data_IF_321948054255
#
_entry.id   IF_321948054255
#
_cell.length_a   1.000
_cell.length_b   1.000
_cell.length_c   1.000
_cell.angle_alpha   90.00
_cell.angle_beta   90.00
_cell.angle_gamma   90.00
#
_symmetry.space_group_name_H-M   'P 1'
#
loop_
_entity.id
_entity.type
_entity.pdbx_description
1 polymer ?
#
# COMPACT_ATOMS: atom_id res chain seq x y z
N UNK A 1 -15.03 -13.09 -4.58
CA UNK A 1 -13.60 -12.16 -4.25
C UNK A 1 -14.05 -10.67 -4.58
N UNK A 2 -14.81 -10.45 -6.20
CA UNK A 2 -15.34 -9.19 -6.12
C UNK A 2 -16.53 -8.27 -5.39
N UNK A 3 -17.08 -9.50 -5.31
CA UNK A 3 -18.80 -8.95 -4.38
C UNK A 3 -17.86 -7.97 -3.00
N UNK A 4 -16.99 -8.65 -2.51
CA UNK A 4 -16.45 -8.22 -0.95
C UNK A 4 -15.95 -6.80 -1.30
N UNK A 5 -15.09 -6.76 -2.37
CA UNK A 5 -14.65 -4.95 -2.46
C UNK A 5 -15.62 -4.63 -3.09
N UNK A 6 -16.35 -4.95 -4.18
CA UNK A 6 -17.85 -3.87 -4.75
C UNK A 6 -18.60 -3.71 -3.76
N UNK A 7 -18.73 -4.49 -2.35
CA UNK A 7 -19.22 -4.06 -1.05
C UNK A 7 -18.96 -3.00 -0.57
N UNK A 8 -17.70 -2.89 0.08
CA UNK A 8 -17.04 -2.09 0.38
C UNK A 8 -16.54 -0.47 -0.15
N UNK A 9 -15.66 -0.96 -1.94
CA UNK A 9 -15.63 0.29 -2.59
C UNK A 9 -16.79 0.36 -4.20
N UNK A 10 -17.91 0.15 -3.60
CA UNK A 10 -18.89 0.33 -4.79
C UNK A 10 -18.27 -0.30 -6.31
N UNK A 11 -19.38 -0.38 -7.19
CA UNK A 11 -18.62 -1.17 -8.73
C UNK A 11 -17.94 -0.29 -9.25
N UNK A 12 -16.49 -0.51 -9.89
CA UNK A 12 -15.71 -0.41 -10.37
C UNK A 12 -16.90 0.73 -11.53
N UNK A 13 -16.87 1.64 -11.96
CA UNK A 13 -17.17 2.55 -12.90
C UNK A 13 -15.92 1.68 -14.37
N UNK A 14 -17.39 1.01 -15.17
CA UNK A 14 -17.13 0.53 -16.32
C UNK A 14 -16.54 0.94 -17.33
N UNK A 15 -16.28 2.69 -17.78
CA UNK A 15 -15.31 2.94 -18.25
C UNK A 15 -14.12 3.03 -18.09
N UNK A 16 -13.47 3.00 -17.05
CA UNK A 16 -12.04 2.79 -16.31
C UNK A 16 -11.83 1.08 -16.52
N UNK A 17 -12.85 0.68 -16.49
CA UNK A 17 -12.43 -1.39 -16.04
C UNK A 17 -12.03 -1.55 -17.99
N UNK A 18 -12.84 -1.11 -18.87
CA UNK A 18 -12.40 -0.73 -20.45
C UNK A 18 -11.42 -0.78 -20.61
N UNK A 19 -10.70 0.76 -20.13
CA UNK A 19 -9.46 1.83 -20.36
C UNK A 19 -7.98 0.22 -19.95
N UNK A 20 -8.61 -0.30 -18.84
CA UNK A 20 -7.48 -1.10 -17.82
C UNK A 20 -7.65 -2.60 -19.03
N UNK A 21 -9.08 -2.88 -19.09
CA UNK A 21 -8.78 -4.35 -19.55
C UNK A 21 -8.27 -4.24 -21.53
N UNK A 22 -7.77 -2.97 -21.52
CA UNK A 22 -7.07 -3.33 -23.34
C UNK A 22 -5.72 -4.43 -22.91
N UNK A 23 -6.01 -5.19 -23.65
CA UNK A 23 -5.33 -6.53 -23.28
C UNK A 23 -3.84 -6.09 -24.33
N UNK A 24 -2.83 -6.09 -24.00
CA UNK A 24 -1.27 -7.15 -24.67
C UNK A 24 -1.20 -5.92 -26.62
N UNK A 25 -1.51 -5.23 -26.89
CA UNK A 25 -1.21 -4.65 -27.97
C UNK A 25 -0.32 -3.95 -28.45
N UNK A 26 1.05 -3.76 -28.76
CA UNK A 26 2.06 -3.67 -29.32
C UNK A 26 1.73 -2.23 -29.82
N UNK A 27 1.74 -1.01 -28.70
CA UNK A 27 2.09 0.14 -29.06
C UNK A 27 3.34 0.42 -28.84
N UNK A 28 3.58 1.25 -30.20
CA UNK A 28 4.94 2.19 -30.24
C UNK A 28 5.40 3.30 -29.37
N UNK A 29 5.26 3.25 -28.07
CA UNK A 29 5.18 4.13 -26.97
C UNK A 29 7.16 4.50 -27.16
N UNK A 30 7.58 5.71 -27.48
CA UNK A 30 8.92 6.28 -27.32
C UNK A 30 8.63 6.71 -25.99
N UNK A 31 10.74 6.63 -26.35
CA UNK A 31 11.23 7.09 -25.43
C UNK A 31 10.77 8.79 -24.67
N UNK A 32 10.36 9.41 -25.41
CA UNK A 32 10.35 10.87 -25.68
C UNK A 32 9.03 10.92 -24.87
N UNK A 33 7.85 10.49 -25.06
CA UNK A 33 6.49 10.22 -24.04
C UNK A 33 7.10 9.72 -22.99
N UNK A 34 7.58 8.50 -22.40
CA UNK A 34 7.54 7.80 -21.42
C UNK A 34 8.61 9.28 -20.69
N UNK A 35 9.84 9.94 -21.07
CA UNK A 35 10.26 10.97 -20.21
C UNK A 35 9.85 12.17 -20.28
N UNK A 36 8.73 12.73 -20.79
CA UNK A 36 7.49 13.86 -20.38
C UNK A 36 6.47 13.55 -19.65
N UNK A 37 6.40 12.18 -19.47
CA UNK A 37 5.35 11.94 -18.37
C UNK A 37 5.69 11.80 -16.77
N UNK A 38 6.81 10.85 -16.95
CA UNK A 38 7.89 10.76 -15.88
C UNK A 38 8.54 12.87 -15.18
N UNK A 39 8.70 13.05 -16.12
CA UNK A 39 8.93 14.50 -15.90
C UNK A 39 7.58 15.13 -15.21
N UNK A 40 6.47 15.16 -15.86
CA UNK A 40 5.68 15.88 -15.20
C UNK A 40 4.96 14.81 -13.79
N UNK A 41 5.19 13.65 -13.82
CA UNK A 41 4.35 13.17 -12.65
C UNK A 41 5.84 13.51 -11.43
N UNK A 42 6.82 14.06 -11.27
CA UNK A 42 8.22 14.00 -10.62
C UNK A 42 7.63 14.68 -9.58
N UNK A 43 6.96 15.66 -9.66
CA UNK A 43 6.73 16.68 -8.52
C UNK A 43 5.54 16.29 -7.33
N UNK A 44 5.03 15.37 -7.82
CA UNK A 44 3.73 14.70 -7.27
C UNK A 44 4.32 13.12 -6.85
N UNK A 45 5.39 12.55 -7.13
CA UNK A 45 6.05 11.41 -6.50
C UNK A 45 6.36 11.44 -4.78
N UNK A 46 5.82 10.67 -3.94
CA UNK A 46 6.59 10.41 -2.65
C UNK A 46 6.93 10.03 -2.28
N UNK A 47 7.94 10.04 -1.25
CA UNK A 47 8.73 9.15 -0.69
C UNK A 47 8.30 8.13 -0.19
N UNK A 48 8.97 7.00 -0.26
CA UNK A 48 8.17 5.60 0.47
C UNK A 48 9.69 5.61 1.22
N UNK A 49 9.49 3.92 1.64
CA UNK A 49 10.76 3.32 2.58
C UNK A 49 10.17 2.12 2.50
N UNK A 50 11.10 1.33 1.68
CA UNK A 50 10.74 -0.10 1.83
C UNK A 50 11.72 -0.99 2.84
N UNK A 51 11.53 -2.26 3.46
CA UNK A 51 12.12 -2.83 4.21
C UNK A 51 11.96 -4.70 3.54
N UNK A 52 13.20 -4.60 3.34
CA UNK A 52 13.52 -6.02 2.92
C UNK A 52 13.41 -7.13 4.30
N UNK A 53 13.69 -7.22 5.26
CA UNK A 53 13.67 -7.98 6.25
C UNK A 53 12.48 -7.34 7.17
N UNK A 54 11.79 -8.72 7.70
CA UNK A 54 11.02 -8.92 8.89
C UNK A 54 11.69 -8.19 10.04
N UNK A 55 11.54 -7.24 10.41
CA UNK A 55 12.44 -6.29 11.35
C UNK A 55 12.97 -6.87 12.98
N UNK A 56 12.20 -7.42 13.30
CA UNK A 56 12.56 -8.30 14.65
C UNK A 56 11.67 -8.97 14.78
N UNK A 57 12.44 -10.64 15.45
CA UNK A 57 11.59 -11.83 16.12
C UNK A 57 11.48 -11.29 17.45
N UNK A 58 10.27 -12.13 17.99
CA UNK A 58 9.94 -12.35 18.85
C UNK A 58 10.69 -12.12 20.18
N UNK A 59 11.85 -12.72 20.36
CA UNK A 59 12.69 -12.89 21.38
C UNK A 59 13.79 -11.59 22.00
N UNK A 60 13.19 -10.55 21.37
CA UNK A 60 14.01 -9.12 21.33
C UNK A 60 13.33 -7.93 22.29
N UNK A 61 12.03 -8.19 22.19
CA UNK A 61 10.93 -7.07 22.99
C UNK A 61 9.94 -7.63 23.06
N UNK A 62 9.30 -7.53 24.77
CA UNK A 62 7.63 -8.03 25.06
C UNK A 62 6.98 -6.61 25.12
N UNK A 63 6.89 -6.57 23.77
CA UNK A 63 5.49 -5.71 23.60
C UNK A 63 4.27 -5.90 24.30
N UNK A 64 3.63 -7.07 24.64
CA UNK A 64 2.93 -7.85 25.26
C UNK A 64 2.74 -7.52 26.85
N UNK A 65 4.23 -6.67 27.47
CA UNK A 65 4.17 -6.65 28.79
C UNK A 65 3.97 -5.27 28.86
N UNK A 66 3.61 -4.74 27.60
CA UNK A 66 3.19 -2.76 27.88
C UNK A 66 1.50 -2.84 27.17
N UNK A 67 1.64 -3.63 25.91
CA UNK A 67 -0.06 -3.55 25.73
C UNK A 67 -0.41 -4.85 25.76
N UNK A 68 -1.68 -4.94 25.80
CA UNK A 68 -2.65 -6.88 25.49
C UNK A 68 -2.58 -6.58 24.43
N UNK A 69 -1.96 -7.73 24.25
CA UNK A 69 -1.67 -9.07 22.52
C UNK A 69 -3.41 -9.17 22.10
N UNK A 70 -3.12 -8.53 21.03
CA UNK A 70 -5.18 -8.89 20.53
C UNK A 70 -5.08 -10.74 20.28
N UNK A 71 -6.34 -11.30 20.71
CA UNK A 71 -6.59 -12.33 20.92
C UNK A 71 -7.70 -12.47 19.80
N UNK A 72 -7.94 -13.40 19.14
CA UNK A 72 -9.18 -14.26 18.80
C UNK A 72 -10.17 -14.24 19.48
N UNK A 73 -11.46 -14.74 18.58
CA UNK A 73 -12.42 -15.26 19.45
C UNK A 73 -12.90 -16.45 19.80
N UNK A 74 -11.40 -17.08 20.42
CA UNK A 74 -11.12 -18.40 20.94
C UNK A 74 -10.11 -17.84 21.92
N UNK A 75 -10.00 -16.69 22.18
CA UNK A 75 -8.77 -16.10 23.17
C UNK A 75 -7.50 -16.89 22.81
N UNK A 76 -7.28 -17.00 21.44
CA UNK A 76 -5.93 -17.28 21.45
C UNK A 76 -5.54 -16.07 20.75
N UNK A 77 -4.18 -15.94 21.52
CA UNK A 77 -3.09 -14.63 20.88
C UNK A 77 -2.85 -14.87 19.44
N UNK A 78 -3.16 -13.45 19.01
CA UNK A 78 -1.94 -13.58 17.42
C UNK A 78 -0.63 -13.30 17.54
N UNK A 79 0.02 -14.08 16.63
CA UNK A 79 1.43 -14.31 16.22
C UNK A 79 1.62 -12.76 15.93
N UNK A 80 2.42 -12.28 16.48
CA UNK A 80 3.32 -11.00 16.40
C UNK A 80 4.25 -11.56 15.25
N UNK A 81 4.39 -10.35 14.49
CA UNK A 81 4.59 -10.08 12.87
C UNK A 81 6.07 -9.10 13.24
N UNK A 82 5.81 -8.66 14.34
CA UNK A 82 6.67 -7.13 13.69
C UNK A 82 6.38 -5.21 14.21
N UNK A 83 6.86 -4.32 14.45
CA UNK A 83 6.48 -3.38 14.41
C UNK A 83 7.16 -2.39 13.78
N UNK A 84 6.69 -1.92 13.18
CA UNK A 84 7.30 -0.96 12.24
C UNK A 84 6.52 0.88 12.47
N UNK A 85 8.08 1.81 12.71
CA UNK A 85 7.89 2.79 12.60
C UNK A 85 7.78 3.72 11.52
N UNK A 86 6.68 4.75 11.11
CA UNK A 86 7.07 5.63 10.22
C UNK A 86 5.91 6.98 10.88
N UNK A 87 6.96 7.69 10.55
CA UNK A 87 6.68 9.09 11.31
C UNK A 87 6.75 8.98 12.70
N UNK A 88 5.44 9.51 12.97
CA UNK A 88 5.24 9.66 14.20
C UNK A 88 4.55 8.97 15.07
N UNK A 89 4.65 7.63 14.49
CA UNK A 89 3.26 6.40 14.50
C UNK A 89 4.20 5.20 14.51
N UNK A 90 3.74 4.35 15.44
CA UNK A 90 4.50 2.69 15.37
C UNK A 90 3.18 1.86 15.15
N UNK A 91 3.25 0.72 13.99
CA UNK A 91 1.90 0.03 13.92
C UNK A 91 2.72 -1.45 13.92
N UNK A 92 1.95 -2.07 15.41
CA UNK A 92 2.66 -3.28 15.84
C UNK A 92 1.90 -4.37 14.72
N UNK A 93 2.11 -5.03 13.91
CA UNK A 93 1.24 -6.14 13.50
C UNK A 93 0.94 -7.77 14.31
N UNK A 94 0.03 -8.01 14.13
CA UNK A 94 0.07 -9.69 14.67
C UNK A 94 -0.56 -10.29 13.20
N UNK A 95 0.14 -11.07 12.60
CA UNK A 95 -0.03 -12.09 11.44
C UNK A 95 -0.09 -13.11 11.48
N UNK A 96 -0.93 -14.42 11.42
CA UNK A 96 -0.82 -15.54 11.59
C UNK A 96 -0.89 -16.22 10.31
N UNK A 97 0.24 -16.40 9.67
CA UNK A 97 0.88 -16.54 8.41
C UNK A 97 0.63 -17.80 8.00
N UNK A 98 0.66 -18.83 8.86
CA UNK A 98 0.15 -20.27 8.68
C UNK A 98 -1.10 -20.44 7.95
N UNK A 99 -2.66 -19.60 8.57
CA UNK A 99 -3.92 -20.34 8.13
C UNK A 99 -4.42 -18.87 6.70
N UNK A 100 -4.74 -19.62 6.18
CA UNK A 100 -5.42 -18.55 4.74
C UNK A 100 -6.76 -18.15 5.14
N UNK A 101 -6.69 -17.04 3.79
CA UNK A 101 -7.12 -15.60 4.15
C UNK A 101 -8.71 -15.67 4.70
N UNK A 102 -9.67 -17.29 4.06
CA UNK A 102 -11.27 -16.74 4.37
C UNK A 102 -11.72 -16.60 5.90
N UNK A 103 -10.73 -16.12 6.71
CA UNK A 103 -11.22 -16.26 8.45
C UNK A 103 -10.71 -14.69 8.59
N UNK A 104 -11.89 -14.01 8.97
CA UNK A 104 -11.73 -12.54 9.65
C UNK A 104 -10.93 -12.72 10.70
N UNK A 105 -10.72 -13.27 11.80
CA UNK A 105 -9.44 -14.00 12.87
C UNK A 105 -7.94 -13.87 12.71
N UNK A 106 -7.49 -13.73 11.55
CA UNK A 106 -5.82 -14.09 11.33
C UNK A 106 -5.11 -12.99 11.10
N UNK A 107 -5.28 -11.67 11.89
CA UNK A 107 -4.56 -11.01 11.79
C UNK A 107 -5.17 -9.56 12.74
N UNK A 108 -4.08 -9.02 13.63
CA UNK A 108 -5.02 -7.69 13.98
C UNK A 108 -3.53 -7.20 14.10
N UNK A 109 -4.03 -5.23 14.73
CA UNK A 109 -2.58 -4.75 14.78
C UNK A 109 -2.93 -3.62 16.40
N UNK A 110 -1.86 -3.10 16.31
CA UNK A 110 -1.89 -1.32 17.11
C UNK A 110 -1.19 -0.90 17.19
N UNK A 111 -1.55 0.06 17.15
CA UNK A 111 -1.09 1.42 17.08
C UNK A 111 -0.81 2.36 17.90
N UNK A 112 0.63 2.76 18.01
CA UNK A 112 1.15 3.82 19.53
C UNK A 112 1.57 4.79 18.35
N UNK A 113 1.38 5.88 19.39
CA UNK A 113 2.51 7.02 18.93
C UNK A 113 3.48 6.55 19.26
N UNK A 114 4.50 7.09 18.63
CA UNK A 114 6.23 6.94 19.05
C UNK A 114 6.60 7.32 20.09
N UNK A 115 6.19 8.84 20.76
CA UNK A 115 6.83 8.89 22.12
C UNK A 115 6.01 8.28 23.28
N UNK A 116 4.55 7.76 23.36
CA UNK A 116 4.80 6.17 24.03
C UNK A 116 5.64 4.95 24.02
N UNK A 117 6.23 4.84 23.19
CA UNK A 117 7.08 3.60 22.69
C UNK A 117 7.86 4.20 24.22
N UNK A 118 8.73 2.62 24.46
CA UNK A 118 10.00 2.86 25.44
C UNK A 118 11.27 3.48 24.40
N UNK A 119 12.47 4.23 25.32
CA UNK A 119 13.05 4.39 24.58
C UNK A 119 14.34 3.53 23.77
N UNK A 120 14.73 2.36 24.17
CA UNK A 120 15.22 0.91 23.97
C UNK A 120 14.51 0.86 22.44
N UNK A 121 13.14 0.80 22.56
CA UNK A 121 12.43 0.57 21.15
C UNK A 121 12.62 1.02 20.09
N UNK A 122 12.34 2.92 20.31
CA UNK A 122 12.44 4.15 19.65
C UNK A 122 13.91 3.45 18.93
N UNK A 123 14.89 3.54 19.35
CA UNK A 123 15.85 3.28 19.20
C UNK A 123 16.24 2.23 18.46
N UNK A 124 16.14 0.99 18.55
CA UNK A 124 16.00 -0.16 17.54
C UNK A 124 15.50 0.39 16.51
N UNK A 125 13.53 0.36 16.65
CA UNK A 125 12.84 1.21 15.38
C UNK A 125 13.88 1.72 14.43
N UNK A 126 14.45 2.78 14.99
CA UNK A 126 14.99 3.95 14.04
C UNK A 126 16.94 3.41 13.49
N UNK A 127 17.27 2.15 13.73
CA UNK A 127 18.12 1.68 13.57
C UNK A 127 18.06 0.37 12.00
N UNK A 128 16.78 0.19 12.24
CA UNK A 128 16.05 -0.60 10.98
C UNK A 128 16.68 0.12 9.61
N UNK A 129 17.16 -0.83 8.79
CA UNK A 129 17.96 -0.66 7.75
C UNK A 129 16.26 -0.13 6.81
N UNK A 130 16.51 1.27 6.10
CA UNK A 130 15.49 1.73 5.15
C UNK A 130 15.71 1.73 3.65
N UNK A 131 15.18 1.57 2.91
CA UNK A 131 15.19 1.54 1.58
C UNK A 131 14.74 2.75 0.83
N UNK A 132 15.10 4.05 0.75
CA UNK A 132 13.77 5.11 0.33
C UNK A 132 14.05 4.74 -1.23
N UNK A 133 13.24 5.15 -1.54
CA UNK A 133 12.57 5.05 -2.94
C UNK A 133 11.00 5.82 -3.30
N UNK A 134 11.26 6.25 -4.62
CA UNK A 134 10.13 6.84 -5.21
C UNK A 134 8.55 6.17 -5.05
N UNK A 135 7.62 6.58 -4.70
CA UNK A 135 6.18 6.24 -4.73
C UNK A 135 5.33 7.55 -5.73
N UNK A 136 4.55 6.52 -7.14
CA UNK A 136 3.84 7.27 -7.71
C UNK A 136 2.60 7.13 -7.34
N UNK A 137 1.77 7.68 -7.90
CA UNK A 137 0.18 7.84 -7.54
C UNK A 137 -0.20 6.39 -8.54
N UNK A 138 -2.03 5.79 -8.42
CA UNK A 138 -1.96 4.85 -8.52
C UNK A 138 -2.68 5.40 -10.38
N UNK A 139 -3.00 4.72 -11.29
CA UNK A 139 -4.15 5.53 -12.42
C UNK A 139 -5.16 6.16 -12.26
N UNK A 140 -6.11 5.71 -11.37
CA UNK A 140 -7.00 6.06 -10.67
C UNK A 140 -6.93 7.17 -10.48
N UNK A 141 -6.19 7.79 -8.90
CA UNK A 141 -5.39 8.96 -8.68
C UNK A 141 -5.34 9.78 -9.69
N UNK A 142 -3.91 9.37 -10.62
CA UNK A 142 -3.84 10.67 -11.81
C UNK A 142 -5.10 10.88 -12.69
N UNK A 143 -5.87 10.73 -12.41
CA UNK A 143 -7.48 10.71 -13.18
C UNK A 143 -7.63 11.66 -12.71
N UNK A 144 -7.95 11.82 -11.17
CA UNK A 144 -8.75 12.54 -10.41
C UNK A 144 -8.41 13.33 -9.58
N UNK A 145 -7.03 13.05 -9.59
CA UNK A 145 -5.73 14.41 -8.88
C UNK A 145 -4.93 15.19 -9.60
N UNK A 146 -4.54 14.82 -11.02
CA UNK A 146 -3.74 15.05 -12.12
C UNK A 146 -4.76 15.41 -13.48
N UNK A 147 -5.55 15.70 -13.25
CA UNK A 147 -6.29 16.15 -14.71
C UNK A 147 -5.74 16.09 -16.01
N UNK A 148 -4.58 17.60 -15.74
CA UNK A 148 -3.57 17.68 -16.66
C UNK A 148 -2.76 16.69 -17.43
N UNK A 149 -2.11 15.52 -16.59
CA UNK A 149 -0.97 14.60 -16.30
C UNK A 149 -1.94 13.69 -17.10
N UNK A 150 -3.41 13.46 -16.61
CA UNK A 150 -4.04 12.10 -17.11
C UNK A 150 -4.20 12.54 -18.72
N UNK A 151 -4.72 13.97 -19.24
CA UNK A 151 -5.39 14.73 -20.43
C UNK A 151 -3.91 14.57 -21.42
N UNK A 152 -2.91 14.63 -21.18
CA UNK A 152 -1.34 14.45 -21.68
C UNK A 152 -1.44 13.05 -21.95
N UNK A 153 -1.59 12.22 -21.25
CA UNK A 153 -1.44 10.54 -21.29
C UNK A 153 -2.66 9.99 -22.32
N UNK A 154 -3.78 10.04 -21.95
CA UNK A 154 -4.73 10.23 -22.78
C UNK A 154 -4.54 10.88 -24.27
N UNK A 155 -3.97 11.70 -24.18
CA UNK A 155 -3.10 12.89 -26.03
C UNK A 155 -2.23 12.20 -26.82
N UNK A 156 -1.75 11.59 -26.19
CA UNK A 156 -0.45 10.50 -26.46
C UNK A 156 -0.64 9.78 -27.05
N UNK A 157 -1.50 8.57 -26.06
CA UNK A 157 -1.74 7.25 -26.10
C UNK A 157 -3.58 7.25 -26.01
N UNK A 158 -4.44 7.87 -26.62
CA UNK A 158 -5.93 7.58 -26.55
C UNK A 158 -6.36 6.58 -26.79
N UNK A 159 -5.73 5.12 -27.43
CA UNK A 159 -6.15 3.84 -27.50
C UNK A 159 -5.60 3.01 -26.13
N UNK A 160 -4.52 3.53 -25.98
CA UNK A 160 -4.14 2.75 -24.48
C UNK A 160 -3.24 3.64 -23.77
N UNK A 161 -4.41 4.46 -23.23
CA UNK A 161 -3.25 5.03 -21.99
C UNK A 161 -2.63 4.51 -20.99
N UNK A 162 -3.49 3.67 -20.34
CA UNK A 162 -3.06 2.80 -19.49
C UNK A 162 -1.41 2.19 -19.36
N UNK A 163 -1.31 1.59 -21.01
CA UNK A 163 -0.21 0.79 -21.23
C UNK A 163 1.19 2.06 -20.97
N UNK A 164 1.03 3.23 -21.88
CA UNK A 164 1.64 4.03 -21.38
C UNK A 164 2.08 4.46 -19.81
N UNK A 165 1.16 4.55 -19.24
CA UNK A 165 1.45 5.19 -17.88
C UNK A 165 1.93 3.78 -16.69
N UNK A 166 1.88 2.20 -16.97
CA UNK A 166 2.53 1.05 -16.93
C UNK A 166 3.93 1.16 -17.02
N UNK A 167 4.39 2.11 -18.45
CA UNK A 167 5.67 2.17 -19.03
C UNK A 167 6.66 3.02 -17.93
N UNK A 168 5.76 3.95 -17.61
CA UNK A 168 5.78 5.13 -17.08
C UNK A 168 6.51 5.10 -15.58
N UNK A 169 5.30 4.02 -14.56
CA UNK A 169 5.82 3.02 -13.78
C UNK A 169 7.02 2.34 -13.40
N UNK A 170 7.29 1.68 -14.09
CA UNK A 170 8.29 0.66 -14.37
C UNK A 170 9.57 1.50 -14.94
N UNK A 171 9.47 2.86 -14.71
CA UNK A 171 10.85 3.45 -14.62
C UNK A 171 11.11 3.99 -13.17
N UNK A 172 10.46 4.05 -12.16
CA UNK A 172 10.39 4.40 -10.58
C UNK A 172 10.64 2.88 -10.17
N UNK A 173 10.89 2.10 -10.10
CA UNK A 173 11.59 0.69 -10.12
C UNK A 173 10.63 0.10 -8.72
N UNK A 174 9.61 -0.42 -9.23
CA UNK A 174 8.29 -0.77 -8.02
C UNK A 174 8.97 -1.84 -7.02
N UNK A 175 9.22 -1.47 -5.90
CA UNK A 175 9.94 -2.40 -4.86
C UNK A 175 9.29 -3.86 -4.82
N UNK A 176 9.43 -5.25 -4.22
CA UNK A 176 9.25 -6.21 -4.18
C UNK A 176 9.06 -6.58 -2.65
N UNK A 177 9.45 -5.37 -1.85
CA UNK A 177 9.85 -5.75 0.06
C UNK A 177 8.48 -5.83 0.24
N UNK A 178 8.37 -7.10 1.60
CA UNK A 178 7.29 -7.44 2.48
C UNK A 178 6.63 -6.51 2.81
N UNK A 179 7.20 -5.21 3.04
CA UNK A 179 6.41 -3.53 3.77
C UNK A 179 7.18 -2.85 3.12
N UNK A 180 6.27 -1.67 3.23
CA UNK A 180 6.40 -0.51 2.50
C UNK A 180 5.66 0.39 3.21
N UNK A 181 6.23 1.64 3.81
CA UNK A 181 5.51 2.82 4.34
C UNK A 181 6.15 3.88 3.88
N UNK A 182 5.05 4.82 4.14
CA UNK A 182 4.69 5.84 3.38
C UNK A 182 4.48 5.86 2.06
N UNK A 183 3.98 7.39 1.40
CA UNK A 183 3.99 7.47 0.30
C UNK A 183 2.60 6.97 -0.40
N UNK A 184 2.49 6.19 -1.84
CA UNK A 184 0.94 5.97 -1.90
C UNK A 184 1.19 4.30 -2.46
N UNK A 185 -0.52 4.04 -1.69
CA UNK A 185 -0.63 2.22 -1.71
C UNK A 185 -0.53 1.53 -3.81
N UNK A 186 0.04 0.82 -3.30
CA UNK A 186 0.82 -0.19 -4.32
C UNK A 186 -0.08 -1.48 -4.63
N UNK A 187 -1.01 -0.72 -5.31
CA UNK A 187 -2.19 -2.16 -5.28
C UNK A 187 -1.64 -2.99 -6.10
N UNK A 188 -1.79 -4.12 -6.11
CA UNK A 188 -1.88 -5.88 -6.56
C UNK A 188 -2.59 -5.50 -7.95
N UNK A 189 -4.19 -5.29 -7.72
CA UNK A 189 -4.91 -5.05 -8.88
C UNK A 189 -5.52 -3.60 -8.85
N UNK A 190 -5.38 -3.37 -9.79
CA UNK A 190 -5.22 -1.51 -9.89
C UNK A 190 -7.33 -1.35 -10.18
N UNK A 191 -8.02 -2.24 -9.47
CA UNK A 191 -9.24 -2.06 -9.40
C UNK A 191 -10.26 -1.49 -7.99
N UNK A 192 -9.26 -0.21 -7.66
CA UNK A 192 -9.83 0.80 -6.03
C UNK A 192 -10.18 2.11 -6.57
N UNK A 193 -11.53 2.63 -6.40
CA UNK A 193 -11.80 3.56 -6.58
C UNK A 193 -11.03 4.90 -5.75
N UNK A 194 -10.84 5.37 -6.05
CA UNK A 194 -9.73 6.41 -5.66
C UNK A 194 -10.49 7.26 -4.84
N UNK A 195 -11.76 7.86 -4.68
CA UNK A 195 -12.65 8.62 -4.10
C UNK A 195 -12.95 7.98 -2.94
N UNK A 196 -13.02 6.94 -2.49
CA UNK A 196 -12.62 6.10 -0.65
C UNK A 196 -11.54 6.17 -0.42
N UNK A 197 -10.55 6.98 -1.06
CA UNK A 197 -9.25 6.62 -0.48
C UNK A 197 -8.97 8.32 -0.14
N UNK A 198 -9.75 9.52 -1.18
CA UNK A 198 -9.06 10.49 -1.39
C UNK A 198 -9.65 11.55 0.24
N UNK A 199 -9.68 10.60 0.85
CA UNK A 199 -9.76 11.36 2.95
C UNK A 199 -8.84 10.09 3.79
N UNK A 200 -8.29 9.25 2.71
CA UNK A 200 -7.64 8.54 3.81
C UNK A 200 -6.07 8.67 3.46
N UNK A 201 -4.73 8.75 4.35
CA UNK A 201 -3.35 8.51 4.59
C UNK A 201 -2.99 7.34 4.58
N UNK A 202 -2.16 7.04 3.62
CA UNK A 202 -1.65 5.79 3.53
C UNK A 202 -0.79 5.64 4.45
N UNK A 203 -0.55 4.31 5.42
CA UNK A 203 0.63 4.49 6.24
C UNK A 203 1.18 3.06 5.65
N UNK A 204 0.97 2.10 5.34
CA UNK A 204 1.86 0.96 4.88
C UNK A 204 1.51 0.15 4.43
N UNK A 205 1.54 -0.83 3.41
CA UNK A 205 1.65 -2.02 3.23
C UNK A 205 2.25 -2.89 3.26
N UNK A 206 1.56 -4.05 4.11
CA UNK A 206 2.40 -5.10 3.96
C UNK A 206 2.16 -6.47 3.57
N UNK A 207 2.88 -7.06 2.40
CA UNK A 207 3.11 -8.02 1.48
C UNK A 207 3.35 -9.43 1.87
N UNK A 208 2.68 -10.30 1.34
CA UNK A 208 2.93 -11.80 1.68
C UNK A 208 2.77 -12.29 0.33
N UNK A 209 4.25 -12.04 -0.01
CA UNK A 209 4.51 -12.87 -1.87
C UNK A 209 4.48 -13.88 -1.92
N UNK A 210 4.46 -14.71 -1.41
CA UNK A 210 4.01 -16.83 -1.58
C UNK A 210 2.45 -16.60 -1.68
N UNK A 211 1.66 -15.55 -1.45
CA UNK A 211 0.06 -15.90 -0.84
C UNK A 211 -0.42 -14.55 -2.28
N UNK A 212 0.64 -13.88 -2.88
CA UNK A 212 0.21 -12.91 -3.63
C UNK A 212 -0.83 -11.93 -2.99
N UNK A 213 -0.75 -11.58 -1.61
CA UNK A 213 -1.79 -11.21 -1.01
C UNK A 213 -0.80 -9.81 -0.37
N UNK A 214 -2.12 -8.57 0.00
CA UNK A 214 -1.03 -6.97 0.40
C UNK A 214 -2.06 -6.79 1.28
N UNK A 215 -2.07 -6.47 2.37
CA UNK A 215 -2.85 -5.67 3.67
C UNK A 215 -2.19 -4.33 4.34
N UNK A 216 -3.50 -3.00 3.60
CA UNK A 216 -3.20 -1.64 3.65
C UNK A 216 -3.41 -0.98 4.52
N UNK A 217 -2.82 -0.37 5.03
CA UNK A 217 -2.75 0.34 6.39
C UNK A 217 -3.01 1.82 6.27
N UNK A 218 -4.53 2.34 6.51
CA UNK A 218 -4.74 4.26 6.08
C UNK A 218 -5.14 4.15 7.58
N UNK A 219 -4.90 5.42 7.46
CA UNK A 219 -5.24 6.65 8.75
C UNK A 219 -6.83 7.48 7.97
N UNK A 220 -8.09 7.39 8.33
CA UNK A 220 -8.87 8.39 8.27
C UNK A 220 -8.60 9.81 8.67
N UNK A 221 -8.45 10.95 7.75
CA UNK A 221 -7.99 12.67 8.21
C UNK A 221 -9.28 12.82 8.82
N UNK A 222 -10.57 12.69 8.92
CA UNK A 222 -11.65 13.18 9.31
C UNK A 222 -11.72 12.23 11.08
N UNK A 223 -11.95 11.51 11.11
CA UNK A 223 -11.94 10.53 12.00
C UNK A 223 -10.54 10.00 12.88
N UNK A 224 -9.89 10.07 12.53
CA UNK A 224 -8.34 10.08 12.86
C UNK A 224 -8.39 8.36 13.39
N UNK A 225 -8.91 7.75 13.23
CA UNK A 225 -9.41 6.09 12.63
C UNK A 225 -8.60 5.28 11.95
N UNK A 226 -8.06 4.40 12.61
CA UNK A 226 -6.85 3.28 11.43
C UNK A 226 -8.18 2.28 10.56
N UNK A 227 -8.17 2.49 9.44
CA UNK A 227 -8.50 1.73 7.98
C UNK A 227 -7.90 0.68 7.52
N UNK A 228 -8.25 -0.68 7.30
CA UNK A 228 -7.46 -1.99 7.04
C UNK A 228 -8.00 -2.03 5.32
N UNK A 229 -7.66 -2.39 4.56
CA UNK A 229 -7.69 -3.00 3.63
C UNK A 229 -6.77 -4.21 3.02
N UNK A 230 -7.89 -4.98 2.57
CA UNK A 230 -7.09 -6.44 1.80
C UNK A 230 -6.98 -6.46 0.68
N UNK A 231 -6.47 -7.03 -0.26
CA UNK A 231 -6.17 -7.02 -1.54
C UNK A 231 -5.63 -8.84 -2.23
N UNK A 232 -5.96 -9.58 -2.64
CA UNK A 232 -5.34 -10.84 -3.11
C UNK A 232 -4.80 -10.63 -5.05
N UNK A 233 -4.33 -10.75 -5.35
CA UNK A 233 -4.06 -10.50 -7.03
C UNK A 233 -4.98 -11.48 -7.89
#
# INVERSE_FOLDING_TARGET
MFKYLEKLLGKPIRYYENLMASKKEHTEITALEIDTIVNALKPHVLKAYALEKETMSFDSYPLADIYPIPQNKKEIAFLYTGTYLFENVAISLYIDLTKGFNDKKKYDYVVHKKENLPDTLKQELSNIEKIEQESLPIWEEVIHRFPDIHKAITTMEPNHPWTLYKKVKETFKPTTAPVLMGGYPQWRVNDVDFRKLKNLEFLMEYRVNEKEYSIYFFKDLTTQELLIMEQKA
#
